data_IF_335661590385
#
_entry.id   IF_335661590385
#
_cell.length_a   1.000
_cell.length_b   1.000
_cell.length_c   1.000
_cell.angle_alpha   90.00
_cell.angle_beta   90.00
_cell.angle_gamma   90.00
#
_symmetry.space_group_name_H-M   'P 1'
#
loop_
_entity.id
_entity.type
_entity.pdbx_description
1 polymer ?
#
# COMPACT_ATOMS: atom_id res chain seq x y z
N UNK A 1 43.27 -25.65 5.35
CA UNK A 1 42.23 -25.47 5.78
C UNK A 1 41.64 -24.22 6.31
N UNK A 2 41.09 -23.73 6.00
CA UNK A 2 40.77 -22.57 6.56
C UNK A 2 39.22 -22.28 6.64
N UNK A 3 37.92 -22.22 7.24
CA UNK A 3 36.17 -22.34 7.69
C UNK A 3 36.52 -20.85 7.89
N UNK A 4 35.38 -20.24 7.54
CA UNK A 4 34.64 -19.63 8.39
C UNK A 4 35.07 -18.08 8.75
N UNK A 5 34.19 -16.76 7.93
CA UNK A 5 33.33 -16.30 8.57
C UNK A 5 32.72 -15.25 7.79
N UNK A 6 31.61 -16.39 6.76
CA UNK A 6 30.42 -15.41 6.11
C UNK A 6 29.72 -14.08 7.08
N UNK A 7 30.34 -13.39 6.67
CA UNK A 7 29.85 -12.12 7.19
C UNK A 7 28.38 -11.77 6.98
N UNK A 8 27.50 -12.82 7.99
CA UNK A 8 26.04 -11.88 8.18
C UNK A 8 25.44 -10.80 6.92
N UNK A 9 25.05 -11.39 6.14
CA UNK A 9 24.15 -10.66 4.80
C UNK A 9 22.58 -10.18 5.37
N UNK A 10 22.52 -9.84 6.50
CA UNK A 10 21.47 -8.93 7.35
C UNK A 10 20.59 -8.09 6.03
N UNK A 11 21.11 -7.39 5.24
CA UNK A 11 20.90 -6.91 4.27
C UNK A 11 20.09 -7.12 2.89
N UNK A 12 20.59 -8.52 2.59
CA UNK A 12 19.87 -9.02 1.59
C UNK A 12 18.05 -9.24 2.37
N UNK A 13 17.96 -9.65 3.70
CA UNK A 13 16.74 -9.75 4.61
C UNK A 13 16.22 -8.68 4.14
N UNK A 14 16.61 -7.57 4.91
CA UNK A 14 15.66 -6.20 4.57
C UNK A 14 15.06 -5.93 3.55
N UNK A 15 15.97 -5.98 2.28
CA UNK A 15 15.79 -5.95 0.94
C UNK A 15 14.14 -6.63 0.59
N UNK A 16 14.71 -8.01 1.44
CA UNK A 16 13.51 -9.03 0.45
C UNK A 16 12.31 -9.03 1.03
N UNK A 17 12.65 -8.73 2.35
CA UNK A 17 11.05 -7.98 3.45
C UNK A 17 10.30 -7.01 3.00
N UNK A 18 11.30 -5.73 2.19
CA UNK A 18 10.80 -4.73 1.81
C UNK A 18 9.82 -5.12 0.69
N UNK A 19 10.12 -6.01 -0.55
CA UNK A 19 9.33 -6.20 -1.95
C UNK A 19 8.65 -7.44 -1.17
N UNK A 20 8.91 -8.04 -0.40
CA UNK A 20 7.14 -8.85 0.03
C UNK A 20 6.40 -8.08 0.72
N UNK A 21 6.45 -7.16 1.34
CA UNK A 21 5.68 -5.87 1.72
C UNK A 21 5.49 -5.27 0.67
N UNK A 22 5.64 -4.69 -0.02
CA UNK A 22 5.27 -4.03 -1.54
C UNK A 22 4.79 -5.12 -1.95
N UNK A 23 4.82 -5.65 -2.59
CA UNK A 23 4.20 -7.13 -3.23
C UNK A 23 3.15 -7.16 -2.62
N UNK A 24 2.19 -7.62 -1.04
CA UNK A 24 1.77 -7.86 -0.55
C UNK A 24 0.42 -6.53 -0.53
N UNK A 25 1.09 -5.43 -0.52
CA UNK A 25 0.32 -4.20 -0.56
C UNK A 25 -0.27 -4.01 -2.16
N UNK A 26 0.40 -4.19 -2.88
CA UNK A 26 0.10 -3.86 -4.22
C UNK A 26 -1.54 -5.27 -4.17
N UNK A 27 -0.95 -6.50 -4.07
CA UNK A 27 -2.42 -7.49 -4.46
C UNK A 27 -3.37 -7.29 -3.34
N UNK A 28 -3.36 -6.81 -2.24
CA UNK A 28 -4.09 -6.75 -1.50
C UNK A 28 -5.50 -4.77 -2.39
N UNK A 29 -4.33 -3.96 -2.88
CA UNK A 29 -5.10 -3.20 -3.60
C UNK A 29 -5.73 -4.19 -4.85
N UNK A 30 -5.27 -5.15 -5.74
CA UNK A 30 -5.80 -5.15 -6.43
C UNK A 30 -7.23 -6.19 -6.28
N UNK A 31 -7.15 -6.82 -5.27
CA UNK A 31 -8.02 -7.86 -4.61
C UNK A 31 -9.09 -6.76 -4.22
N UNK A 32 -9.38 -5.48 -3.63
CA UNK A 32 -10.13 -4.49 -3.17
C UNK A 32 -10.54 -4.17 -4.74
N UNK A 33 -10.28 -3.94 -5.93
CA UNK A 33 -10.60 -3.32 -6.91
C UNK A 33 -10.70 -4.54 -8.16
N UNK A 34 -11.26 -5.47 -7.23
CA UNK A 34 -11.75 -7.06 -8.53
C UNK A 34 -12.74 -7.19 -8.02
N UNK A 35 -12.99 -6.81 -6.30
CA UNK A 35 -13.87 -7.62 -5.26
C UNK A 35 -13.88 -8.45 -4.44
N UNK A 36 -12.33 -9.08 -4.78
CA UNK A 36 -12.19 -10.02 -4.01
C UNK A 36 -12.05 -9.97 -2.82
N UNK A 37 -12.83 -9.63 -1.77
CA UNK A 37 -12.97 -9.10 -0.03
C UNK A 37 -12.18 -10.39 0.27
N UNK A 38 -12.56 -12.22 0.36
CA UNK A 38 -12.24 -13.23 0.58
C UNK A 38 -10.59 -12.92 0.95
N UNK A 39 -9.78 -12.81 -0.14
CA UNK A 39 -8.43 -12.87 -0.03
C UNK A 39 -7.79 -11.49 0.31
N UNK A 40 -8.53 -10.68 0.58
CA UNK A 40 -7.87 -9.20 1.28
C UNK A 40 -7.39 -9.37 2.83
N UNK A 41 -7.60 -10.60 3.44
CA UNK A 41 -7.29 -11.04 4.99
C UNK A 41 -6.06 -11.11 4.89
N UNK A 42 -5.61 -12.61 4.13
CA UNK A 42 -4.70 -13.04 3.44
C UNK A 42 -3.28 -12.10 3.33
N UNK A 43 -3.95 -10.75 2.22
CA UNK A 43 -3.01 -9.95 1.81
C UNK A 43 -2.37 -8.91 3.05
N UNK A 44 -3.23 -8.50 3.98
CA UNK A 44 -3.20 -7.85 5.00
C UNK A 44 -2.63 -8.29 6.10
N UNK A 45 -2.33 -10.01 6.16
CA UNK A 45 -2.14 -10.09 7.28
C UNK A 45 -0.29 -10.90 6.94
N UNK A 46 -0.24 -11.09 5.28
CA UNK A 46 1.31 -10.66 4.59
C UNK A 46 1.97 -9.83 4.88
N UNK A 47 1.14 -8.47 4.65
CA UNK A 47 1.70 -7.16 4.72
C UNK A 47 2.47 -6.67 6.10
N UNK A 48 1.95 -6.93 6.71
CA UNK A 48 1.90 -7.05 8.15
C UNK A 48 3.08 -7.71 8.63
N UNK A 49 3.18 -8.98 8.31
CA UNK A 49 4.11 -9.65 8.80
C UNK A 49 5.70 -9.15 8.34
N UNK A 50 5.47 -8.71 7.24
CA UNK A 50 6.55 -7.70 6.91
C UNK A 50 7.18 -6.01 6.92
N UNK A 51 6.09 -6.04 8.07
CA UNK A 51 5.72 -5.00 8.34
C UNK A 51 5.33 -3.53 7.92
N UNK A 52 4.45 -3.83 7.41
CA UNK A 52 3.07 -2.79 6.67
C UNK A 52 2.36 -2.40 8.11
N UNK A 53 2.20 -1.16 8.26
CA UNK A 53 1.86 -0.86 9.12
C UNK A 53 -0.18 -0.11 8.94
N UNK A 54 -1.12 -0.60 9.98
CA UNK A 54 -2.44 -0.03 9.85
C UNK A 54 -2.02 1.49 8.72
N UNK A 55 -1.51 2.27 9.23
CA UNK A 55 -1.87 3.09 8.19
C UNK A 55 -1.75 3.41 6.63
N UNK A 56 -0.91 2.15 6.04
CA UNK A 56 -0.82 2.08 4.86
C UNK A 56 -1.78 1.12 4.05
N UNK A 57 -2.18 0.39 4.87
CA UNK A 57 -3.52 -0.38 4.70
C UNK A 57 -4.74 0.16 4.39
N UNK A 58 -4.82 0.90 5.43
CA UNK A 58 -6.16 2.30 5.46
C UNK A 58 -6.29 3.36 4.25
N UNK A 59 -4.60 3.56 3.98
CA UNK A 59 -4.52 4.53 2.60
C UNK A 59 -4.69 4.01 1.57
N UNK A 60 -4.62 2.40 1.58
CA UNK A 60 -5.06 2.12 0.17
C UNK A 60 -6.65 2.04 0.11
N UNK A 61 -7.11 1.26 1.15
CA UNK A 61 -8.75 1.17 1.31
C UNK A 61 -8.65 2.86 1.12
N UNK A 62 -8.89 4.16 1.08
CA UNK A 62 -9.37 4.74 1.29
C UNK A 62 -8.88 5.51 -0.19
N UNK A 63 -7.99 5.01 -0.65
CA UNK A 63 -7.67 5.41 -2.11
C UNK A 63 -8.21 4.67 -3.03
N UNK A 64 -8.85 3.45 -3.03
CA UNK A 64 -9.49 2.62 -3.70
C UNK A 64 -11.36 3.56 -3.41
N UNK A 65 -11.98 3.26 -2.56
CA UNK A 65 -12.80 4.20 -2.68
C UNK A 65 -13.17 5.47 -3.15
N UNK A 66 -11.99 6.67 -3.48
CA UNK A 66 -12.37 7.44 -3.55
C UNK A 66 -12.15 7.00 -5.46
N UNK A 67 -11.50 6.50 -5.82
CA UNK A 67 -11.58 5.88 -7.12
C UNK A 67 -12.69 5.56 -7.76
N UNK A 68 -13.76 4.93 -6.95
CA UNK A 68 -15.14 4.35 -7.30
C UNK A 68 -16.01 5.16 -7.21
N UNK A 69 -15.73 5.87 -6.07
CA UNK A 69 -16.32 7.57 -6.10
C UNK A 69 -16.41 8.64 -7.57
N UNK A 70 -16.85 8.13 -8.51
CA UNK A 70 -15.95 9.09 -9.47
C UNK A 70 -15.94 10.86 -9.37
N UNK A 71 -15.42 11.32 -9.99
CA UNK A 71 -14.93 12.63 -9.83
C UNK A 71 -16.03 13.55 -9.65
N UNK A 72 -16.21 13.61 -8.08
CA UNK A 72 -17.28 14.39 -7.95
C UNK A 72 -16.85 15.53 -7.89
N UNK A 73 -17.13 16.76 -8.78
CA UNK A 73 -16.65 17.99 -9.20
C UNK A 73 -16.92 19.00 -7.99
N UNK A 74 -15.47 19.02 -7.69
CA UNK A 74 -15.31 19.88 -6.43
C UNK A 74 -15.17 21.36 -7.67
N UNK A 75 -16.25 22.16 -7.51
CA UNK A 75 -16.62 23.02 -8.29
C UNK A 75 -16.20 24.00 -6.77
N UNK A 76 -15.04 23.90 -6.46
CA UNK A 76 -14.33 24.68 -6.00
C UNK A 76 -13.94 26.31 -6.56
N UNK A 77 -14.07 27.09 -7.16
CA UNK A 77 -13.62 28.51 -7.79
C UNK A 77 -14.58 29.55 -8.11
N UNK A 78 -15.57 29.05 -6.91
CA UNK A 78 -16.29 30.82 -6.49
C UNK A 78 -15.18 31.57 -5.85
N UNK A 79 -14.17 32.83 -6.67
CA UNK A 79 -13.67 33.59 -6.11
C UNK A 79 -14.34 34.51 -7.00
N UNK A 80 -15.18 35.49 -6.39
CA UNK A 80 -15.63 36.51 -6.57
C UNK A 80 -15.39 37.10 -8.14
N UNK A 81 -16.21 37.45 -8.87
CA UNK A 81 -16.28 38.93 -9.58
C UNK A 81 -16.77 39.52 -8.98
N UNK A 82 -15.65 41.03 -8.74
CA UNK A 82 -16.33 42.27 -8.51
C UNK A 82 -15.01 42.88 -8.58
N UNK A 83 -14.11 43.75 -9.20
CA UNK A 83 -14.62 45.06 -9.80
C UNK A 83 -14.29 46.02 -9.11
N UNK A 84 -13.62 47.13 -9.73
CA UNK A 84 -12.89 48.52 -9.98
C UNK A 84 -11.34 48.73 -8.52
#
# INVERSE_FOLDING_TARGET
>A
MRNDVIASDQNGSRVADGVLKATSLIYFKEALVNEQYEDCADFIWTAQAFGAQQSEISRIIAEVIRTDTGPNEANGRNKSRRRF
#
